data_IF_077712882718
#
_entry.id   IF_077712882718
#
_cell.length_a   1.000
_cell.length_b   1.000
_cell.length_c   1.000
_cell.angle_alpha   90.00
_cell.angle_beta   90.00
_cell.angle_gamma   90.00
#
_symmetry.space_group_name_H-M   'P 1'
#
loop_
_entity.id
_entity.type
_entity.pdbx_description
1 polymer ?
#
# COMPACT_ATOMS: atom_id res chain seq x y z
N UNK A 1 -53.15 14.59 -29.01
CA UNK A 1 -52.75 13.75 -28.50
C UNK A 1 -50.92 13.95 -28.85
N UNK A 2 -50.37 14.78 -27.94
CA UNK A 2 -49.05 15.06 -27.75
C UNK A 2 -48.08 14.19 -26.78
N UNK A 3 -47.81 13.14 -27.44
CA UNK A 3 -46.73 12.38 -25.95
C UNK A 3 -45.34 13.35 -26.06
N UNK A 4 -45.26 13.83 -24.91
CA UNK A 4 -43.99 14.10 -24.58
C UNK A 4 -42.98 13.38 -24.43
N UNK A 5 -41.94 13.01 -24.96
CA UNK A 5 -40.73 12.00 -24.10
C UNK A 5 -40.12 12.71 -23.39
N UNK A 6 -39.44 12.89 -22.05
CA UNK A 6 -38.79 13.18 -21.36
C UNK A 6 -37.34 11.96 -21.40
N UNK A 7 -36.06 12.25 -21.32
CA UNK A 7 -35.35 11.12 -21.12
C UNK A 7 -35.04 11.75 -19.58
N UNK A 8 -35.21 10.65 -18.52
CA UNK A 8 -34.44 11.00 -17.33
C UNK A 8 -32.97 9.94 -17.52
N UNK A 9 -32.00 10.79 -17.77
CA UNK A 9 -30.90 9.74 -17.48
C UNK A 9 -30.61 9.69 -16.09
N UNK A 10 -30.78 8.44 -15.36
CA UNK A 10 -29.96 8.53 -13.92
C UNK A 10 -29.04 7.77 -14.00
N UNK A 11 -27.99 9.15 -13.70
CA UNK A 11 -26.99 9.49 -13.22
C UNK A 11 -26.88 8.72 -11.72
N UNK A 12 -26.38 7.55 -11.23
CA UNK A 12 -26.32 7.34 -9.89
C UNK A 12 -25.88 8.14 -9.39
N UNK A 13 -26.26 8.86 -8.25
CA UNK A 13 -25.66 9.58 -7.31
C UNK A 13 -24.68 8.73 -6.23
N UNK A 14 -23.55 8.81 -6.72
CA UNK A 14 -22.22 8.76 -6.12
C UNK A 14 -22.25 9.57 -5.31
N UNK A 15 -22.71 10.16 -4.02
CA UNK A 15 -22.45 11.13 -3.37
C UNK A 15 -21.50 11.09 -3.02
N UNK A 16 -19.76 11.19 -3.72
CA UNK A 16 -18.34 11.60 -3.46
C UNK A 16 -18.31 13.16 -2.23
N UNK A 17 -18.70 12.08 -1.04
CA UNK A 17 -18.04 13.51 -0.01
C UNK A 17 -16.59 13.89 0.32
N UNK A 18 -16.64 15.17 -0.57
CA UNK A 18 -15.63 15.67 -0.89
C UNK A 18 -14.39 16.16 0.49
N UNK A 19 -15.17 16.15 1.73
CA UNK A 19 -14.84 16.72 3.14
C UNK A 19 -14.17 15.30 3.97
N UNK A 20 -14.07 14.30 3.58
CA UNK A 20 -13.56 13.25 4.41
C UNK A 20 -11.81 13.98 4.48
N UNK A 21 -11.37 14.76 5.38
CA UNK A 21 -10.51 13.91 5.97
C UNK A 21 -9.76 12.51 5.89
N UNK A 22 -8.78 12.42 5.64
CA UNK A 22 -8.29 10.92 6.10
C UNK A 22 -7.03 11.33 7.33
N UNK A 23 -8.22 10.50 8.44
CA UNK A 23 -7.89 10.83 9.51
C UNK A 23 -6.90 9.19 10.10
N UNK A 24 -6.09 9.91 11.13
CA UNK A 24 -5.12 8.44 11.65
C UNK A 24 -5.50 9.54 13.20
N UNK A 25 -6.35 8.24 13.63
CA UNK A 25 -6.64 8.42 15.07
C UNK A 25 -5.62 7.10 16.35
N UNK A 26 -5.97 8.17 17.31
CA UNK A 26 -5.31 6.84 18.51
C UNK A 26 -6.30 5.91 19.35
N UNK A 27 -5.63 4.70 19.35
CA UNK A 27 -6.99 3.63 20.02
C UNK A 27 -7.64 4.27 21.12
N UNK A 28 -8.99 4.23 20.76
CA UNK A 28 -9.76 4.97 21.93
C UNK A 28 -9.70 4.06 24.17
N UNK A 29 -8.77 4.08 24.18
CA UNK A 29 -8.67 3.19 25.55
C UNK A 29 -8.08 3.81 26.48
N UNK A 30 -8.51 3.03 27.73
CA UNK A 30 -7.74 3.71 28.64
C UNK A 30 -6.41 2.34 29.03
N UNK A 31 -5.02 2.82 29.46
CA UNK A 31 -3.89 2.02 29.27
C UNK A 31 -3.94 2.11 30.63
N UNK A 32 -3.80 0.54 31.30
CA UNK A 32 -3.33 0.23 32.36
C UNK A 32 -1.93 0.05 32.65
N UNK A 33 -1.26 1.31 32.48
CA UNK A 33 0.51 1.83 32.84
C UNK A 33 0.90 0.29 33.48
N UNK A 34 0.67 -0.25 34.86
CA UNK A 34 1.32 -1.24 35.45
C UNK A 34 1.35 -2.44 35.32
N UNK A 35 0.30 -2.35 34.21
CA UNK A 35 -0.09 -3.80 33.12
C UNK A 35 0.79 -3.92 31.87
N UNK A 36 1.67 -2.76 31.25
CA UNK A 36 2.14 -2.61 30.14
C UNK A 36 3.71 -3.00 29.91
N UNK A 37 4.26 -3.68 28.97
CA UNK A 37 5.36 -4.76 28.99
C UNK A 37 6.29 -3.49 29.78
N UNK A 38 6.96 -3.63 30.62
CA UNK A 38 8.17 -3.34 31.17
C UNK A 38 9.46 -3.16 30.06
N UNK A 39 9.80 -3.94 29.39
CA UNK A 39 10.85 -3.72 28.27
C UNK A 39 10.22 -4.59 27.12
N UNK A 40 10.62 -3.54 26.14
CA UNK A 40 10.12 -4.14 24.61
C UNK A 40 11.58 -4.45 23.56
N UNK A 41 11.71 -6.16 23.46
CA UNK A 41 13.01 -5.87 22.15
C UNK A 41 12.47 -6.15 20.69
N UNK A 42 13.24 -5.32 20.45
CA UNK A 42 13.03 -4.78 19.05
C UNK A 42 14.15 -5.99 17.74
N UNK A 43 13.82 -6.73 17.59
CA UNK A 43 14.46 -7.60 16.05
C UNK A 43 14.03 -7.07 15.14
N UNK A 44 15.53 -6.89 14.25
CA UNK A 44 15.90 -6.06 12.87
C UNK A 44 17.21 -6.77 12.25
N UNK A 45 17.53 -6.46 11.06
CA UNK A 45 18.51 -6.95 10.55
C UNK A 45 19.73 -6.12 10.97
N UNK A 46 19.67 -4.73 10.96
CA UNK A 46 20.53 -3.39 11.20
C UNK A 46 19.90 -2.74 12.38
N UNK A 47 20.79 -1.56 11.78
CA UNK A 47 20.44 0.08 12.28
C UNK A 47 20.32 1.17 11.32
N UNK A 48 21.26 0.42 10.62
CA UNK A 48 22.16 1.33 9.48
C UNK A 48 21.07 1.47 8.37
N UNK A 49 20.11 -0.07 7.67
CA UNK A 49 19.13 0.27 6.59
C UNK A 49 18.72 1.06 6.56
N UNK A 50 18.42 1.21 5.61
CA UNK A 50 17.19 2.68 5.37
C UNK A 50 15.56 2.15 5.69
N UNK A 51 15.27 0.62 5.18
CA UNK A 51 13.96 0.12 5.96
C UNK A 51 13.88 0.58 7.58
N UNK A 52 14.92 -0.16 8.21
CA UNK A 52 14.84 0.00 9.61
C UNK A 52 15.07 1.22 10.67
N UNK A 53 15.68 2.25 9.48
CA UNK A 53 16.21 3.15 10.54
C UNK A 53 14.52 3.88 10.14
N UNK A 54 13.74 4.28 9.22
CA UNK A 54 12.09 4.24 9.21
C UNK A 54 11.70 3.76 10.01
N UNK A 55 11.23 2.86 10.10
CA UNK A 55 11.18 2.04 11.42
C UNK A 55 10.87 2.42 12.80
N UNK A 56 12.64 2.54 13.24
CA UNK A 56 12.59 3.09 14.19
C UNK A 56 12.46 4.20 14.90
N UNK A 57 12.29 5.39 13.37
CA UNK A 57 11.92 6.47 13.70
C UNK A 57 10.48 6.33 13.84
N UNK A 58 9.72 5.80 12.93
CA UNK A 58 8.52 5.60 13.41
C UNK A 58 8.01 5.24 14.70
N UNK A 59 8.25 3.88 15.31
CA UNK A 59 8.49 3.30 16.55
C UNK A 59 8.72 4.40 17.91
N UNK A 60 9.96 4.95 17.68
CA UNK A 60 10.55 6.20 18.69
C UNK A 60 9.63 7.42 18.82
N UNK A 61 8.73 8.27 17.30
CA UNK A 61 7.56 8.79 17.23
C UNK A 61 6.71 8.48 18.27
N UNK A 62 6.29 6.95 18.69
CA UNK A 62 5.06 6.71 18.67
C UNK A 62 5.01 6.58 20.63
N UNK A 63 6.83 5.96 20.60
CA UNK A 63 7.16 5.57 21.65
C UNK A 63 7.58 7.07 22.94
N UNK A 64 7.83 8.38 22.26
CA UNK A 64 7.53 9.71 22.84
C UNK A 64 6.54 10.51 23.23
N UNK A 65 5.05 9.70 21.96
CA UNK A 65 3.85 10.20 22.40
C UNK A 65 3.48 9.81 23.98
N UNK A 66 3.53 8.11 24.25
CA UNK A 66 3.15 7.75 25.47
C UNK A 66 3.88 8.08 26.72
N UNK A 67 5.07 8.35 25.88
CA UNK A 67 6.14 8.76 27.71
C UNK A 67 5.66 10.01 28.20
N UNK A 68 5.47 11.01 26.84
CA UNK A 68 4.81 12.01 27.43
C UNK A 68 3.13 12.25 28.16
N UNK A 69 2.48 11.43 27.37
CA UNK A 69 0.88 11.79 27.40
C UNK A 69 0.71 10.26 28.65
N UNK A 70 1.03 9.50 28.94
CA UNK A 70 0.70 8.94 30.53
C UNK A 70 1.88 8.70 30.76
N UNK A 71 3.16 8.66 30.89
CA UNK A 71 4.41 8.77 31.15
C UNK A 71 4.35 7.11 31.65
N UNK A 72 4.31 6.18 30.38
CA UNK A 72 5.03 5.26 30.51
C UNK A 72 6.15 4.97 29.12
N UNK A 73 7.31 4.88 29.46
CA UNK A 73 8.79 4.73 28.85
C UNK A 73 9.45 3.19 29.60
N UNK A 74 9.56 2.05 28.98
CA UNK A 74 9.90 0.81 28.48
C UNK A 74 10.97 0.67 28.29
N UNK A 75 12.04 0.12 29.02
CA UNK A 75 13.48 -0.27 28.20
C UNK A 75 13.18 -0.91 26.57
N UNK A 76 13.78 -0.24 26.01
CA UNK A 76 14.07 -0.29 24.68
C UNK A 76 15.29 -1.23 24.25
N UNK A 77 15.08 -2.34 23.85
CA UNK A 77 16.58 -3.13 23.44
C UNK A 77 16.61 -3.51 21.93
N UNK A 78 17.45 -2.94 21.11
CA UNK A 78 17.45 -2.77 19.90
C UNK A 78 18.35 -4.47 19.48
N UNK A 79 18.15 -5.25 19.30
CA UNK A 79 18.71 -6.79 18.79
C UNK A 79 18.87 -6.83 17.29
N UNK A 80 20.34 -6.94 17.08
CA UNK A 80 20.05 -7.14 15.38
C UNK A 80 20.53 -8.32 15.54
N UNK A 81 20.54 -8.90 13.78
CA UNK A 81 21.02 -9.73 13.32
C UNK A 81 22.43 -10.31 14.10
N UNK A 82 23.74 -9.11 14.25
CA UNK A 82 24.68 -9.13 13.90
C UNK A 82 25.08 -9.46 15.79
N UNK A 83 23.89 -9.03 16.20
CA UNK A 83 24.22 -9.14 18.20
C UNK A 83 23.66 -10.77 18.50
N UNK A 84 22.27 -11.58 17.53
CA UNK A 84 22.26 -12.56 17.42
C UNK A 84 23.47 -12.96 17.33
N UNK A 85 23.79 -13.41 16.37
CA UNK A 85 25.28 -13.95 15.86
C UNK A 85 26.40 -14.26 16.98
N UNK A 86 26.84 -13.14 17.64
CA UNK A 86 27.49 -13.08 19.01
C UNK A 86 27.18 -13.74 19.88
N UNK A 87 26.36 -14.17 20.63
CA UNK A 87 25.88 -14.45 21.38
C UNK A 87 24.71 -15.96 20.87
N UNK A 88 25.63 -16.79 19.90
CA UNK A 88 24.59 -17.92 19.66
C UNK A 88 23.29 -18.01 19.91
N UNK A 89 22.81 -16.84 19.63
CA UNK A 89 21.39 -16.91 19.94
C UNK A 89 20.89 -17.34 21.16
N UNK A 90 21.36 -17.18 22.35
CA UNK A 90 20.42 -16.68 23.20
C UNK A 90 20.00 -16.00 24.05
N UNK A 91 19.05 -15.81 24.29
CA UNK A 91 17.95 -14.81 24.33
C UNK A 91 17.33 -14.77 25.82
N UNK A 92 17.44 -13.58 26.48
CA UNK A 92 17.37 -13.25 27.90
C UNK A 92 15.89 -12.24 27.86
N UNK A 93 15.61 -13.29 27.69
CA UNK A 93 13.62 -12.69 27.69
C UNK A 93 12.69 -13.34 29.17
N UNK A 94 12.16 -12.43 29.40
CA UNK A 94 11.67 -11.97 30.76
C UNK A 94 10.06 -12.02 30.38
N UNK A 95 9.10 -13.00 31.54
CA UNK A 95 7.89 -13.35 31.46
C UNK A 95 6.85 -11.99 30.94
N UNK A 96 7.21 -10.68 31.16
CA UNK A 96 6.44 -9.42 30.64
C UNK A 96 7.58 -8.82 30.44
N UNK A 97 8.42 -8.94 29.48
CA UNK A 97 8.79 -8.50 28.25
C UNK A 97 7.96 -8.66 26.98
N UNK A 98 7.91 -8.23 26.14
CA UNK A 98 7.42 -7.89 24.80
C UNK A 98 8.14 -7.74 23.76
N UNK A 99 7.97 -8.65 22.75
CA UNK A 99 8.80 -8.36 21.59
C UNK A 99 8.23 -7.71 20.12
N UNK A 100 8.80 -7.28 19.34
CA UNK A 100 8.35 -6.27 18.09
C UNK A 100 9.34 -6.80 17.27
N UNK A 101 9.05 -7.43 15.85
CA UNK A 101 10.37 -8.39 14.93
C UNK A 101 9.85 -8.19 13.43
N UNK A 102 10.61 -7.01 13.10
CA UNK A 102 10.81 -7.11 11.37
C UNK A 102 11.37 -7.93 11.13
N UNK A 103 10.82 -8.79 10.38
CA UNK A 103 11.09 -9.88 9.21
C UNK A 103 11.28 -9.32 7.92
N UNK A 104 12.00 -8.87 7.53
CA UNK A 104 12.80 -8.78 6.67
C UNK A 104 13.17 -9.43 5.78
N UNK A 105 13.10 -10.02 4.43
CA UNK A 105 13.29 -10.89 3.30
C UNK A 105 14.83 -11.48 3.48
N UNK A 106 16.02 -9.99 3.85
CA UNK A 106 17.19 -10.35 4.22
C UNK A 106 17.19 -10.46 5.83
N UNK A 107 16.91 -10.25 6.54
CA UNK A 107 16.72 -10.54 7.80
C UNK A 107 16.50 -12.15 8.36
N UNK A 108 15.54 -12.48 7.81
CA UNK A 108 15.48 -14.18 7.58
C UNK A 108 16.55 -15.08 6.65
N UNK A 109 16.90 -14.54 5.51
CA UNK A 109 17.96 -15.44 4.61
C UNK A 109 19.20 -15.15 5.11
N UNK A 110 19.90 -14.31 6.26
CA UNK A 110 20.56 -14.54 6.84
C UNK A 110 20.87 -14.83 8.64
N UNK A 111 19.54 -15.26 8.82
CA UNK A 111 19.24 -15.67 10.25
C UNK A 111 19.62 -17.37 10.38
N UNK A 112 19.75 -18.01 11.16
CA UNK A 112 20.51 -19.69 11.59
C UNK A 112 18.82 -19.90 12.13
N UNK A 113 18.21 -21.06 11.57
CA UNK A 113 17.47 -21.95 11.46
C UNK A 113 16.99 -21.62 13.30
N UNK A 114 18.17 -22.45 13.89
CA UNK A 114 17.87 -22.21 15.72
C UNK A 114 17.52 -21.03 16.30
N UNK A 115 18.03 -19.60 15.78
CA UNK A 115 17.50 -18.69 16.09
C UNK A 115 16.22 -18.12 16.29
N UNK A 116 16.34 -18.15 14.33
CA UNK A 116 14.27 -18.24 14.00
C UNK A 116 13.55 -18.94 15.00
N UNK A 117 13.53 -20.23 15.00
CA UNK A 117 12.81 -20.86 15.71
C UNK A 117 12.80 -20.12 17.31
N UNK A 118 13.95 -19.74 17.98
CA UNK A 118 14.23 -19.55 19.16
C UNK A 118 12.68 -17.78 19.24
N UNK A 119 13.08 -16.61 18.44
CA UNK A 119 12.66 -15.81 18.10
C UNK A 119 11.11 -15.71 18.26
N UNK A 120 10.71 -16.39 17.40
CA UNK A 120 9.64 -16.92 16.91
C UNK A 120 8.69 -17.61 18.00
N UNK A 121 9.36 -17.93 19.06
CA UNK A 121 8.52 -18.62 20.08
C UNK A 121 8.20 -17.27 20.97
N UNK A 122 8.91 -16.05 20.99
CA UNK A 122 8.28 -15.18 21.85
C UNK A 122 7.41 -14.51 21.81
N UNK A 123 6.39 -13.67 22.87
CA UNK A 123 5.27 -13.17 23.04
C UNK A 123 5.25 -11.94 21.51
N UNK A 124 4.96 -11.52 20.47
CA UNK A 124 5.38 -10.65 19.77
C UNK A 124 4.52 -10.34 18.85
N UNK A 125 4.91 -9.09 17.90
CA UNK A 125 4.13 -8.28 16.97
C UNK A 125 5.02 -8.96 15.91
N UNK A 126 4.84 -9.60 14.73
CA UNK A 126 5.76 -9.83 13.90
C UNK A 126 5.33 -9.07 12.70
N UNK A 127 6.41 -8.21 12.04
CA UNK A 127 6.28 -7.06 11.12
C UNK A 127 6.47 -8.30 10.01
N UNK A 128 5.45 -8.01 8.88
CA UNK A 128 6.13 -8.42 7.31
C UNK A 128 6.66 -10.05 7.34
N UNK A 129 5.62 -11.13 7.91
CA UNK A 129 5.99 -12.45 8.21
C UNK A 129 5.17 -13.22 7.02
N UNK A 130 4.64 -12.61 5.74
CA UNK A 130 4.29 -13.36 4.70
C UNK A 130 4.94 -14.50 4.08
N UNK A 131 6.04 -14.89 4.19
CA UNK A 131 6.56 -15.62 3.62
C UNK A 131 7.10 -16.95 4.78
N UNK A 132 6.07 -17.03 6.16
CA UNK A 132 6.67 -18.08 7.02
C UNK A 132 4.84 -18.55 7.66
N UNK A 133 4.64 -19.44 7.29
CA UNK A 133 3.51 -20.38 7.38
C UNK A 133 3.34 -20.41 9.08
N UNK A 134 4.10 -20.83 9.87
CA UNK A 134 3.95 -21.05 11.61
C UNK A 134 3.97 -19.82 12.17
N UNK A 135 2.63 -19.48 12.65
CA UNK A 135 2.54 -18.05 13.49
C UNK A 135 1.57 -18.70 14.34
N UNK A 136 2.21 -18.86 15.93
CA UNK A 136 1.57 -19.16 16.81
C UNK A 136 0.77 -18.16 17.72
N UNK A 137 -0.68 -18.44 16.89
CA UNK A 137 -1.68 -17.58 17.24
C UNK A 137 -2.00 -16.82 18.47
N UNK A 138 -1.40 -17.77 19.45
CA UNK A 138 -2.00 -17.63 20.86
C UNK A 138 -0.86 -16.45 21.82
N UNK A 139 0.27 -16.62 20.88
CA UNK A 139 0.95 -15.34 21.59
C UNK A 139 1.51 -14.60 20.70
N UNK A 140 1.44 -14.84 19.17
CA UNK A 140 2.02 -14.19 17.90
C UNK A 140 0.48 -12.82 17.37
N UNK A 141 1.06 -11.60 17.09
CA UNK A 141 -0.05 -10.95 16.20
C UNK A 141 1.25 -10.75 15.35
N UNK A 142 -0.15 -10.76 13.31
CA UNK A 142 0.84 -10.26 12.38
C UNK A 142 0.78 -9.44 11.61
N UNK A 143 1.69 -8.66 11.52
CA UNK A 143 0.98 -6.96 10.88
C UNK A 143 2.23 -6.93 10.06
N UNK A 144 0.82 -7.23 8.58
CA UNK A 144 1.80 -7.28 6.96
C UNK A 144 2.03 -6.26 5.97
N UNK A 145 2.84 -6.19 5.06
CA UNK A 145 2.27 -5.30 4.08
C UNK A 145 1.80 -6.01 3.08
N UNK A 146 0.73 -7.09 2.99
CA UNK A 146 0.47 -7.72 2.52
C UNK A 146 -0.04 -7.18 0.94
N UNK A 147 0.56 -7.12 -0.09
CA UNK A 147 0.50 -6.42 -1.68
C UNK A 147 -0.99 -7.16 -2.19
N UNK A 148 -1.20 -8.48 -2.13
CA UNK A 148 -1.78 -9.26 -2.97
C UNK A 148 -3.54 -9.06 -2.22
N UNK A 149 -3.35 -8.41 -1.28
CA UNK A 149 -4.52 -8.36 -0.03
C UNK A 149 -5.05 -6.84 -0.91
N UNK A 150 -4.05 -5.73 -1.22
CA UNK A 150 -4.13 -4.52 -1.18
C UNK A 150 -4.71 -3.89 -3.02
N UNK A 151 -4.03 -5.33 -4.19
CA UNK A 151 -3.99 -5.79 -5.39
C UNK A 151 -5.56 -6.21 -5.32
N UNK A 152 -6.11 -6.89 -4.57
CA UNK A 152 -7.76 -7.17 -4.76
C UNK A 152 -8.65 -6.47 -4.56
N UNK A 153 -8.52 -5.37 -3.41
CA UNK A 153 -9.45 -4.54 -2.97
C UNK A 153 -9.50 -3.23 -3.91
N UNK A 154 -7.97 -2.70 -4.15
CA UNK A 154 -8.05 -1.90 -5.64
C UNK A 154 -9.04 -2.44 -7.15
N UNK A 155 -8.37 -3.84 -7.11
CA UNK A 155 -8.93 -4.10 -8.15
C UNK A 155 -10.46 -4.42 -8.12
N UNK A 156 -11.13 -4.62 -7.05
CA UNK A 156 -12.79 -5.12 -6.80
C UNK A 156 -13.29 -3.72 -6.98
N UNK A 157 -13.06 -2.51 -6.49
CA UNK A 157 -12.78 -1.48 -6.51
C UNK A 157 -12.99 -1.06 -8.17
N UNK A 158 -12.54 -1.08 -8.89
CA UNK A 158 -12.32 -0.50 -10.51
C UNK A 158 -13.28 -1.32 -11.26
N UNK A 159 -13.68 -2.78 -10.53
CA UNK A 159 -14.46 -3.73 -11.39
C UNK A 159 -15.61 -3.28 -10.62
N UNK A 160 -16.20 -2.88 -9.85
CA UNK A 160 -17.39 -2.50 -9.28
C UNK A 160 -17.65 -0.97 -10.00
N UNK A 161 -16.81 -0.59 -10.04
CA UNK A 161 -16.78 0.72 -11.52
C UNK A 161 -16.74 0.50 -12.34
N UNK A 162 -16.87 -0.54 -13.32
CA UNK A 162 -17.50 -0.73 -14.82
C UNK A 162 -16.53 -0.74 -14.97
N UNK A 163 -15.21 -1.12 -14.93
CA UNK A 163 -14.06 -1.75 -15.59
C UNK A 163 -13.97 -3.36 -16.02
N UNK A 164 -13.77 -3.21 -17.07
CA UNK A 164 -14.06 -5.00 -17.40
C UNK A 164 -12.44 -5.15 -18.72
N UNK A 165 -12.01 -4.28 -19.34
CA UNK A 165 -11.10 -4.07 -20.66
C UNK A 165 -9.85 -3.57 -20.15
N UNK A 166 -8.84 -4.32 -19.30
CA UNK A 166 -7.77 -3.44 -18.52
C UNK A 166 -6.25 -3.48 -19.35
N UNK A 167 -5.65 -2.50 -19.55
CA UNK A 167 -3.78 -2.73 -19.99
C UNK A 167 -3.27 -2.81 -18.63
N UNK A 168 -2.34 -3.78 -18.24
CA UNK A 168 -1.58 -3.75 -16.98
C UNK A 168 -0.15 -3.12 -17.62
N UNK A 169 0.46 -2.31 -16.62
CA UNK A 169 1.86 -1.85 -16.24
C UNK A 169 2.25 -2.19 -15.38
N UNK A 170 3.36 -2.55 -15.30
CA UNK A 170 4.28 -3.31 -14.10
C UNK A 170 5.66 -2.13 -14.57
N UNK A 171 6.55 -2.62 -13.57
CA UNK A 171 7.90 -1.90 -13.48
C UNK A 171 8.46 -3.26 -13.08
N UNK A 172 10.09 -3.37 -13.54
CA UNK A 172 11.15 -4.02 -13.13
C UNK A 172 11.19 -4.35 -12.14
N UNK A 173 11.26 -3.48 -11.36
CA UNK A 173 11.22 -3.57 -9.74
C UNK A 173 10.08 -4.13 -8.74
N UNK A 174 8.88 -4.07 -9.25
CA UNK A 174 7.60 -4.21 -8.59
C UNK A 174 7.48 -5.76 -9.14
N UNK A 175 8.15 -6.49 -10.88
CA UNK A 175 7.18 -7.40 -11.93
C UNK A 175 6.24 -7.82 -10.89
N UNK A 176 4.96 -7.37 -11.44
CA UNK A 176 3.81 -7.14 -10.60
C UNK A 176 2.54 -7.45 -11.35
N UNK A 177 2.79 -7.75 -12.90
CA UNK A 177 1.89 -7.60 -14.10
C UNK A 177 1.02 -9.16 -13.93
N UNK A 178 2.04 -10.46 -13.61
CA UNK A 178 1.45 -11.88 -13.30
C UNK A 178 0.54 -11.83 -12.51
N UNK A 179 0.34 -11.73 -10.93
CA UNK A 179 -0.44 -11.34 -9.91
C UNK A 179 -1.58 -10.64 -10.05
N UNK A 180 -1.07 -9.44 -11.04
CA UNK A 180 -1.91 -8.79 -11.22
C UNK A 180 -3.32 -9.03 -12.18
N UNK A 181 -3.00 -9.94 -13.23
CA UNK A 181 -3.23 -10.30 -14.57
C UNK A 181 -4.31 -11.47 -13.79
N UNK A 182 -3.64 -12.53 -12.72
CA UNK A 182 -4.57 -13.56 -12.34
C UNK A 182 -5.50 -12.66 -11.25
N UNK A 183 -5.51 -11.83 -10.43
CA UNK A 183 -6.64 -11.28 -9.80
C UNK A 183 -7.66 -10.67 -10.47
N UNK A 184 -7.26 -10.41 -11.71
CA UNK A 184 -7.80 -9.68 -12.67
C UNK A 184 -8.88 -10.48 -13.43
N UNK A 185 -8.63 -11.69 -13.49
CA UNK A 185 -8.99 -12.68 -14.24
C UNK A 185 -10.28 -13.28 -13.69
N UNK A 186 -9.65 -13.60 -11.92
CA UNK A 186 -10.31 -14.53 -10.93
C UNK A 186 -11.64 -12.91 -10.84
N UNK A 187 -11.37 -11.83 -10.84
CA UNK A 187 -12.80 -10.68 -10.84
C UNK A 187 -13.07 -10.67 -11.92
N UNK A 188 -13.21 -11.40 -12.83
CA UNK A 188 -14.17 -12.10 -14.65
C UNK A 188 -13.39 -10.65 -15.30
N UNK A 189 -12.52 -10.16 -14.89
CA UNK A 189 -12.22 -9.57 -15.71
C UNK A 189 -11.23 -9.66 -17.28
N UNK A 190 -10.72 -8.92 -18.57
CA UNK A 190 -10.31 -9.50 -19.36
C UNK A 190 -8.70 -8.54 -19.48
N UNK A 191 -7.71 -9.05 -19.48
CA UNK A 191 -6.59 -8.47 -19.79
C UNK A 191 -6.10 -8.43 -21.10
N UNK A 192 -6.08 -7.50 -21.80
CA UNK A 192 -6.30 -7.40 -23.32
C UNK A 192 -4.48 -7.06 -23.81
N UNK A 193 -3.59 -6.39 -23.00
CA UNK A 193 -2.10 -6.70 -23.04
C UNK A 193 -1.47 -6.01 -21.59
N UNK A 194 -0.02 -6.48 -21.37
CA UNK A 194 0.53 -6.10 -20.45
C UNK A 194 2.11 -5.67 -20.98
N UNK A 195 2.50 -4.92 -20.39
CA UNK A 195 4.03 -3.87 -20.37
C UNK A 195 4.84 -3.92 -19.25
N UNK A 196 6.10 -4.15 -19.08
CA UNK A 196 6.85 -4.22 -18.04
C UNK A 196 7.97 -2.59 -18.53
N UNK A 197 7.70 -1.52 -17.88
CA UNK A 197 8.70 -0.66 -17.81
C UNK A 197 10.02 -1.19 -17.36
N UNK A 198 10.77 -0.64 -18.23
CA UNK A 198 12.18 -1.30 -18.07
C UNK A 198 12.96 -0.19 -18.47
N UNK A 199 13.12 0.96 -18.43
CA UNK A 199 13.48 1.96 -18.85
C UNK A 199 13.39 2.64 -20.92
N UNK A 200 12.85 1.82 -21.24
CA UNK A 200 12.60 2.31 -22.66
C UNK A 200 11.44 3.71 -22.27
N UNK A 201 11.39 4.01 -23.21
CA UNK A 201 10.95 5.83 -22.90
C UNK A 201 9.11 5.47 -22.90
N UNK A 202 8.54 6.22 -22.13
CA UNK A 202 6.99 5.73 -21.75
C UNK A 202 6.20 5.77 -22.73
N UNK A 203 6.50 6.51 -24.41
CA UNK A 203 6.07 7.10 -25.44
C UNK A 203 5.75 5.86 -26.13
N UNK A 204 7.52 5.06 -26.44
CA UNK A 204 7.74 3.52 -26.98
C UNK A 204 6.50 2.31 -25.77
N UNK A 205 6.45 2.35 -24.87
CA UNK A 205 5.77 1.53 -24.23
C UNK A 205 3.90 1.92 -24.40
N UNK A 206 3.79 2.69 -24.37
CA UNK A 206 2.54 3.13 -24.76
C UNK A 206 2.36 3.03 -25.73
N UNK A 207 2.72 3.53 -26.58
CA UNK A 207 2.62 3.30 -28.43
C UNK A 207 2.13 1.47 -28.54
N UNK A 208 3.35 0.67 -27.74
CA UNK A 208 3.26 -0.42 -27.87
C UNK A 208 2.01 -1.46 -27.13
N UNK A 209 1.74 -0.57 -26.14
CA UNK A 209 0.65 -1.61 -25.13
C UNK A 209 -0.46 -1.16 -26.00
N UNK A 210 -0.79 -0.23 -26.71
CA UNK A 210 -2.09 0.51 -27.31
C UNK A 210 -2.26 0.30 -28.81
N UNK A 211 -1.09 -0.36 -29.46
CA UNK A 211 -0.90 -1.15 -30.69
C UNK A 211 -0.84 -0.25 -31.49
N UNK A 212 -0.41 0.95 -31.16
CA UNK A 212 -0.32 2.10 -32.18
C UNK A 212 0.52 1.81 -33.86
N UNK A 213 1.07 1.17 -33.49
CA UNK A 213 1.64 0.96 -34.56
C UNK A 213 1.07 -0.28 -35.84
N UNK A 214 0.17 -0.89 -35.07
CA UNK A 214 -0.86 -1.87 -35.83
C UNK A 214 -1.46 -0.73 -36.76
N UNK A 215 -1.96 0.47 -35.87
CA UNK A 215 -3.33 1.33 -36.37
C UNK A 215 -2.79 2.12 -37.64
N UNK A 216 -1.66 2.19 -37.70
CA UNK A 216 -0.49 3.28 -38.75
C UNK A 216 -0.37 2.12 -39.94
N UNK A 217 0.17 1.04 -39.59
CA UNK A 217 -0.08 -0.31 -40.80
C UNK A 217 -1.29 -0.16 -41.22
N UNK A 218 -2.76 -0.11 -40.81
CA UNK A 218 -3.87 -0.88 -41.56
C UNK A 218 -4.23 0.16 -41.94
N UNK A 219 -3.89 1.85 -42.08
CA UNK A 219 -4.30 2.60 -42.26
C UNK A 219 -3.42 2.90 -43.90
N UNK A 220 -1.65 2.60 -43.59
CA UNK A 220 -0.90 2.28 -44.65
C UNK A 220 -1.40 1.14 -45.55
N UNK A 221 -1.96 0.11 -45.47
CA UNK A 221 -2.24 -1.05 -46.16
C UNK A 221 -3.82 -0.64 -46.80
N UNK A 222 -4.42 -0.18 -46.04
CA UNK A 222 -6.01 0.38 -46.96
C UNK A 222 -5.60 1.89 -47.96
N UNK A 223 -4.88 2.66 -47.38
CA UNK A 223 -4.50 3.22 -48.97
C UNK A 223 -4.10 3.34 -49.65
N UNK A 224 -2.85 2.00 -49.53
CA UNK A 224 -2.63 1.67 -50.72
C UNK A 224 -3.65 0.52 -51.72
N UNK A 225 -4.56 -0.01 -50.71
CA UNK A 225 -5.30 -0.68 -51.31
C UNK A 225 -6.38 0.25 -52.08
N UNK A 226 -6.72 1.58 -51.74
CA UNK A 226 -7.63 2.17 -52.20
C UNK A 226 -7.08 3.03 -53.16
N UNK A 227 -5.48 3.04 -53.02
CA UNK A 227 -4.62 4.42 -54.30
C UNK A 227 -5.00 5.57 -53.83
N UNK A 228 -5.40 6.12 -52.63
CA UNK A 228 -6.15 7.55 -52.48
C UNK A 228 -5.05 7.55 -51.25
N UNK A 229 -4.88 8.98 -50.90
CA UNK A 229 -3.97 9.48 -48.99
C UNK A 229 -5.57 9.11 -48.30
N UNK A 230 -5.20 8.26 -47.42
CA UNK A 230 -6.09 8.49 -46.54
C UNK A 230 -5.67 9.30 -44.80
N UNK A 231 -6.75 10.42 -44.76
CA UNK A 231 -5.63 11.05 -43.48
C UNK A 231 -6.15 10.38 -42.36
N UNK A 232 -5.43 9.75 -41.55
CA UNK A 232 -6.20 9.19 -40.42
C UNK A 232 -5.07 9.70 -39.09
N UNK A 233 -5.63 10.10 -38.55
CA UNK A 233 -5.24 9.90 -37.01
C UNK A 233 -5.45 8.41 -36.24
N UNK A 234 -3.67 8.42 -35.93
CA UNK A 234 -3.57 7.41 -35.21
C UNK A 234 -4.63 6.82 -33.75
N UNK A 235 -5.50 5.79 -33.73
CA UNK A 235 -6.73 5.56 -32.99
C UNK A 235 -6.18 4.44 -32.20
N UNK A 236 -6.64 4.88 -30.98
CA UNK A 236 -6.38 3.76 -29.94
C UNK A 236 -7.22 2.17 -30.30
N UNK A 237 -6.97 1.08 -29.53
CA UNK A 237 -8.23 0.37 -29.30
C UNK A 237 -9.12 0.73 -28.39
N UNK A 238 -10.39 0.42 -29.25
CA UNK A 238 -11.92 0.94 -28.15
C UNK A 238 -12.45 0.04 -27.53
N UNK A 239 -11.79 -1.05 -27.31
CA UNK A 239 -12.02 -2.09 -26.19
C UNK A 239 -11.34 -2.20 -25.02
N UNK A 240 -10.40 -1.35 -24.57
CA UNK A 240 -9.99 -0.44 -23.36
C UNK A 240 -10.44 0.29 -22.77
N UNK A 241 -10.97 0.30 -21.89
CA UNK A 241 -12.05 0.98 -20.51
C UNK A 241 -11.02 1.42 -19.65
N UNK A 242 -9.62 0.72 -19.28
CA UNK A 242 -8.66 0.70 -18.16
C UNK A 242 -7.58 0.57 -17.83
N UNK A 243 -6.79 1.44 -17.06
CA UNK A 243 -5.32 0.64 -17.26
C UNK A 243 -4.96 0.55 -15.36
N UNK A 244 -4.38 -0.77 -15.18
CA UNK A 244 -3.85 -1.12 -14.02
C UNK A 244 -2.04 -0.93 -14.08
N UNK A 245 -1.98 -0.13 -13.21
CA UNK A 245 -0.29 0.14 -12.76
C UNK A 245 0.12 -0.55 -11.71
N UNK A 246 1.08 -0.99 -11.44
CA UNK A 246 2.15 -1.46 -10.84
C UNK A 246 3.35 -0.56 -10.86
N UNK A 247 3.74 0.72 -10.10
CA UNK A 247 4.74 1.44 -10.94
C UNK A 247 5.47 1.98 -10.03
N UNK A 248 6.34 2.78 -9.32
CA UNK A 248 6.79 4.14 -8.78
C UNK A 248 6.24 5.32 -8.69
N UNK A 249 6.10 5.92 -7.72
CA UNK A 249 5.30 7.38 -7.80
C UNK A 249 5.67 8.53 -9.20
N UNK A 250 6.72 8.12 -9.02
CA UNK A 250 7.81 8.84 -10.38
C UNK A 250 7.44 8.18 -11.69
N UNK A 251 7.13 7.15 -11.69
CA UNK A 251 6.80 6.88 -13.61
C UNK A 251 5.23 7.15 -12.97
N UNK A 252 4.56 6.74 -12.39
CA UNK A 252 3.09 6.93 -13.07
C UNK A 252 3.23 8.69 -12.91
N UNK A 253 3.65 9.60 -12.45
CA UNK A 253 3.76 11.03 -12.47
C UNK A 253 4.33 11.18 -14.00
N UNK A 254 4.66 10.06 -14.77
CA UNK A 254 5.23 10.80 -16.17
C UNK A 254 4.64 9.90 -17.20
N UNK A 255 3.16 8.81 -17.13
CA UNK A 255 2.75 7.65 -17.63
C UNK A 255 1.86 8.20 -17.83
N UNK A 256 1.12 8.94 -16.88
CA UNK A 256 -0.49 9.59 -16.52
C UNK A 256 -0.67 10.65 -17.54
N UNK A 257 0.54 11.71 -17.52
CA UNK A 257 0.46 12.95 -18.65
C UNK A 257 0.42 12.66 -19.50
N UNK A 258 1.43 11.48 -20.02
CA UNK A 258 1.72 10.73 -21.32
C UNK A 258 0.53 10.29 -21.81
N UNK A 259 -0.16 8.95 -21.33
CA UNK A 259 -1.39 8.54 -21.55
C UNK A 259 -2.69 9.68 -21.99
N UNK A 260 -2.72 10.58 -21.28
CA UNK A 260 -4.40 11.87 -21.56
C UNK A 260 -3.25 12.72 -22.68
N UNK A 261 -2.25 12.53 -23.03
CA UNK A 261 -1.96 13.53 -24.34
C UNK A 261 -2.07 12.82 -25.67
N UNK A 262 -1.70 11.21 -25.80
CA UNK A 262 -1.93 11.07 -26.63
C UNK A 262 -3.19 10.23 -26.87
N UNK A 263 -4.30 10.07 -25.39
CA UNK A 263 -5.27 9.17 -25.76
C UNK A 263 -6.22 9.59 -24.88
N UNK A 264 -6.47 10.85 -24.74
CA UNK A 264 -7.54 11.93 -23.88
C UNK A 264 -7.50 11.15 -22.63
N UNK A 265 -8.86 11.66 -21.62
CA UNK A 265 -9.41 11.79 -20.56
C UNK A 265 -9.65 10.51 -20.34
N UNK A 266 -10.39 9.22 -21.17
CA UNK A 266 -11.80 8.48 -20.95
C UNK A 266 -11.41 6.78 -20.32
N UNK A 267 -10.09 7.02 -19.86
CA UNK A 267 -9.77 5.87 -19.28
C UNK A 267 -9.36 6.13 -17.50
N UNK A 268 -10.20 4.67 -17.13
CA UNK A 268 -10.17 4.87 -15.64
C UNK A 268 -8.44 4.38 -15.44
N UNK A 269 -7.70 5.20 -14.07
CA UNK A 269 -6.58 4.48 -13.97
C UNK A 269 -6.21 4.83 -12.72
N UNK A 270 -5.86 2.61 -12.47
CA UNK A 270 -5.61 2.06 -10.78
C UNK A 270 -4.15 2.16 -10.58
N UNK A 271 -3.86 2.89 -9.38
CA UNK A 271 -2.40 2.81 -9.07
C UNK A 271 -2.25 2.06 -8.14
N UNK A 272 -1.00 0.88 -8.36
CA UNK A 272 -0.97 0.00 -6.98
C UNK A 272 0.73 0.36 -6.52
N UNK A 273 1.01 1.75 -5.58
CA UNK A 273 2.41 2.24 -5.66
C UNK A 273 3.44 1.30 -5.32
N UNK A 274 4.67 1.42 -6.47
CA UNK A 274 5.80 0.64 -5.64
C UNK A 274 6.54 0.97 -4.09
N UNK A 275 6.27 0.02 -3.17
CA UNK A 275 6.66 -0.28 -1.43
C UNK A 275 8.73 0.25 -1.71
N UNK A 276 9.30 -0.27 -2.87
CA UNK A 276 10.77 -0.68 -2.89
C UNK A 276 11.54 0.36 -2.38
N UNK A 277 10.79 1.70 -3.74
CA UNK A 277 11.60 2.98 -3.92
C UNK A 277 10.87 4.10 -2.79
N UNK A 278 11.70 5.55 -1.78
CA UNK A 278 11.24 6.28 -1.12
C UNK A 278 10.33 7.39 -1.69
N UNK A 279 10.02 7.13 -2.84
CA UNK A 279 9.08 8.11 -3.31
C UNK A 279 7.95 8.86 -2.03
N UNK A 280 7.57 9.40 -2.25
CA UNK A 280 6.16 10.10 -1.29
C UNK A 280 5.62 10.75 -2.05
N UNK A 281 3.85 11.31 -2.09
CA UNK A 281 2.90 12.10 -2.85
C UNK A 281 3.67 13.63 -2.09
N UNK A 282 3.07 14.58 -3.17
CA UNK A 282 3.44 15.43 -3.40
C UNK A 282 1.61 16.36 -2.26
N UNK A 283 2.00 18.15 -2.02
CA UNK A 283 0.57 18.09 -1.40
C UNK A 283 -0.14 18.78 -2.31
N UNK A 284 0.25 18.26 -3.48
CA UNK A 284 -0.84 18.31 -5.00
C UNK A 284 -0.55 17.48 -5.94
N UNK A 285 -1.00 16.46 -5.70
CA UNK A 285 -0.90 15.36 -7.28
C UNK A 285 -1.46 15.57 -8.78
N UNK A 286 -1.12 17.26 -9.39
CA UNK A 286 -1.57 17.23 -10.26
C UNK A 286 -1.13 16.13 -11.75
N UNK A 287 -0.39 16.09 -11.59
CA UNK A 287 -0.03 14.55 -12.88
C UNK A 287 -0.86 13.20 -12.81
N UNK A 288 -1.04 12.97 -11.30
CA UNK A 288 -2.39 12.03 -11.14
C UNK A 288 -3.66 12.34 -10.86
N UNK A 289 -4.18 13.46 -11.59
CA UNK A 289 -5.36 13.84 -11.45
C UNK A 289 -6.63 12.29 -12.32
N UNK A 290 -7.18 12.18 -11.02
CA UNK A 290 -8.65 10.61 -11.41
C UNK A 290 -7.86 9.62 -11.22
N UNK A 291 -6.27 9.76 -11.15
CA UNK A 291 -6.01 8.32 -10.81
C UNK A 291 -6.89 7.68 -8.98
N UNK A 292 -7.18 6.47 -9.51
CA UNK A 292 -7.55 6.25 -8.35
C UNK A 292 -6.62 5.03 -7.66
N UNK A 293 -6.09 4.93 -6.29
CA UNK A 293 -4.50 4.56 -5.37
C UNK A 293 -5.09 4.08 -4.39
N UNK A 294 -4.60 3.03 -3.91
CA UNK A 294 -4.88 2.39 -2.40
C UNK A 294 -2.99 2.40 -1.99
N UNK A 295 -3.05 2.96 -0.48
CA UNK A 295 -2.02 3.14 -0.07
C UNK A 295 -2.47 3.26 1.29
N UNK A 296 -1.10 3.52 2.35
CA UNK A 296 -1.11 3.74 3.63
C UNK A 296 -1.97 4.77 3.93
N UNK A 297 -2.70 5.35 4.83
CA UNK A 297 -3.44 6.47 5.34
C UNK A 297 -2.22 7.72 5.63
N UNK A 298 -0.56 7.05 5.91
CA UNK A 298 -0.03 7.72 6.06
C UNK A 298 0.95 8.25 4.95
N UNK A 299 0.69 8.31 3.80
CA UNK A 299 1.16 8.45 2.78
C UNK A 299 0.52 9.18 2.07
N UNK A 300 -0.28 9.55 2.38
CA UNK A 300 -1.68 10.66 1.68
C UNK A 300 -1.23 11.71 2.22
N UNK A 301 -0.33 12.16 2.90
CA UNK A 301 -0.09 13.62 3.70
C UNK A 301 -0.52 13.89 5.09
N UNK A 302 -1.63 12.99 5.08
CA UNK A 302 -2.46 13.06 6.47
C UNK A 302 -2.00 13.68 7.57
N UNK A 303 -2.77 14.96 7.96
CA UNK A 303 -2.47 15.51 9.27
C UNK A 303 -3.00 14.76 10.69
N UNK A 304 -1.95 14.96 11.28
CA UNK A 304 -2.05 14.36 12.90
C UNK A 304 -1.85 15.46 13.83
N UNK A 305 -2.69 15.49 14.47
CA UNK A 305 -2.75 17.23 15.53
C UNK A 305 -2.28 16.91 16.42
N UNK A 306 -2.15 15.32 17.24
CA UNK A 306 -1.69 15.12 18.82
C UNK A 306 0.09 14.53 18.17
N UNK A 307 1.00 14.86 17.07
CA UNK A 307 1.89 15.06 16.46
C UNK A 307 2.55 16.26 16.27
N UNK A 308 3.93 16.68 16.71
CA UNK A 308 4.45 17.59 16.13
C UNK A 308 5.58 17.35 15.07
N UNK A 309 6.06 17.88 14.45
CA UNK A 309 7.08 17.98 13.55
C UNK A 309 7.26 16.25 12.85
N UNK A 310 6.37 16.20 11.96
CA UNK A 310 6.67 15.11 11.57
C UNK A 310 6.88 15.19 10.16
N UNK A 311 7.89 13.92 10.15
CA UNK A 311 8.77 14.03 8.63
C UNK A 311 7.50 14.74 7.36
N UNK A 312 8.45 15.64 6.53
CA UNK A 312 7.68 15.53 5.47
C UNK A 312 7.41 14.71 3.97
N UNK A 313 8.44 13.93 4.04
CA UNK A 313 8.71 12.42 3.57
C UNK A 313 8.27 11.37 4.09
N UNK A 314 6.74 11.06 3.70
CA UNK A 314 6.13 9.91 4.01
C UNK A 314 7.01 8.74 3.25
N UNK A 315 6.78 7.63 4.63
CA UNK A 315 7.52 6.22 4.82
C UNK A 315 6.55 5.25 4.96
N UNK A 316 6.08 4.30 4.43
CA UNK A 316 5.58 3.39 4.84
C UNK A 316 6.16 2.38 5.97
N UNK A 317 7.84 1.88 6.07
CA UNK A 317 8.18 2.08 7.33
C UNK A 317 8.17 2.35 8.53
N UNK A 318 8.19 3.61 8.45
CA UNK A 318 7.91 4.80 9.60
C UNK A 318 6.13 4.32 9.96
N UNK A 319 5.17 4.43 9.16
CA UNK A 319 4.06 3.93 9.35
C UNK A 319 3.95 2.46 10.02
N UNK A 320 4.71 1.19 9.83
CA UNK A 320 4.80 0.30 10.71
C UNK A 320 5.49 0.38 11.82
N UNK A 321 6.51 0.98 11.75
CA UNK A 321 7.03 1.09 13.24
C UNK A 321 6.10 2.13 14.09
N UNK A 322 5.80 3.02 13.90
CA UNK A 322 4.13 3.63 14.77
C UNK A 322 3.26 2.43 15.35
N UNK A 323 2.61 1.92 14.22
CA UNK A 323 1.83 1.18 14.57
C UNK A 323 2.03 0.04 15.12
N UNK A 324 3.26 -0.58 14.83
CA UNK A 324 3.96 -1.90 15.82
C UNK A 324 3.65 -1.61 17.34
N UNK A 325 4.25 -0.14 17.97
CA UNK A 325 4.03 -0.13 19.43
C UNK A 325 2.38 0.28 19.67
N UNK A 326 1.71 1.15 19.11
CA UNK A 326 0.52 0.29 19.49
C UNK A 326 -0.17 -0.73 19.52
N UNK A 327 0.06 -1.31 18.83
CA UNK A 327 -0.57 -3.06 19.07
C UNK A 327 0.52 -3.45 19.76
N UNK A 328 1.54 -3.40 20.29
CA UNK A 328 2.30 -3.70 21.13
C UNK A 328 1.59 -3.49 22.78
N UNK A 329 1.22 -2.24 22.69
CA UNK A 329 0.29 -1.50 23.98
C UNK A 329 -0.75 -2.52 23.86
N UNK A 330 -1.86 -2.22 23.01
CA UNK A 330 -3.36 -2.54 22.81
C UNK A 330 -3.06 -4.14 23.64
N UNK A 331 -2.24 -5.02 22.96
CA UNK A 331 -2.03 -6.53 23.07
C UNK A 331 -1.82 -7.15 24.51
N UNK A 332 -0.97 -6.16 25.37
CA UNK A 332 -0.65 -6.07 26.77
C UNK A 332 -1.67 -5.02 27.61
N UNK A 333 -2.69 -4.76 27.35
CA UNK A 333 -3.89 -3.88 27.71
C UNK A 333 -4.81 -4.56 27.95
N UNK A 334 -5.49 -4.97 29.43
CA UNK A 334 -6.36 -5.43 29.65
C UNK A 334 -7.50 -5.33 29.19
N UNK A 335 -7.74 -3.86 28.82
CA UNK A 335 -9.14 -3.43 28.37
C UNK A 335 -9.27 -3.44 26.82
N UNK A 336 -7.92 -4.36 26.27
CA UNK A 336 -7.79 -4.19 24.63
C UNK A 336 -7.71 -5.32 24.22
N UNK A 337 -7.38 -6.35 25.13
CA UNK A 337 -6.36 -7.42 24.64
C UNK A 337 -7.04 -8.53 24.25
N UNK A 338 -8.17 -8.73 24.17
CA UNK A 338 -9.01 -9.32 23.15
C UNK A 338 -9.75 -8.64 22.00
N UNK A 339 -9.83 -7.48 21.68
CA UNK A 339 -10.19 -6.40 20.43
C UNK A 339 -10.28 -5.38 20.59
N UNK A 340 -9.62 -4.60 19.36
CA UNK A 340 -9.58 -3.23 19.20
C UNK A 340 -9.92 -3.06 17.96
N UNK A 341 -10.16 -1.75 17.30
CA UNK A 341 -10.27 -1.52 15.90
C UNK A 341 -9.85 -0.07 15.93
N UNK A 342 -9.22 0.54 15.25
CA UNK A 342 -8.91 1.91 14.97
C UNK A 342 -8.09 2.26 13.58
N UNK A 343 -8.12 3.71 13.00
CA UNK A 343 -7.28 3.75 12.06
C UNK A 343 -5.94 4.29 12.21
N UNK A 344 -5.00 3.85 11.92
CA UNK A 344 -3.62 3.72 12.08
C UNK A 344 -2.76 4.43 11.00
N UNK A 345 -1.34 4.82 10.93
CA UNK A 345 -0.81 5.12 10.08
C UNK A 345 -0.89 4.28 9.21
N UNK A 346 -0.70 2.62 9.09
CA UNK A 346 -0.73 1.78 8.51
C UNK A 346 -2.05 1.42 7.48
N UNK A 347 -3.35 1.66 8.26
CA UNK A 347 -4.38 1.27 7.90
C UNK A 347 -5.55 1.20 8.76
N UNK A 348 -6.84 0.82 8.21
CA UNK A 348 -7.88 0.45 9.28
C UNK A 348 -7.20 -0.82 9.51
N UNK A 349 -6.92 -0.65 10.94
CA UNK A 349 -6.24 -2.03 11.67
C UNK A 349 -7.66 -2.63 13.14
N UNK A 350 -8.25 -3.32 12.85
CA UNK A 350 -8.96 -4.84 13.51
C UNK A 350 -8.27 -5.72 13.89
N UNK A 351 -8.37 -5.90 15.31
CA UNK A 351 -7.89 -7.05 16.11
C UNK A 351 -9.30 -8.11 16.64
N UNK A 352 -9.27 -9.35 16.51
CA UNK A 352 -10.53 -9.82 17.26
C UNK A 352 -9.69 -11.19 17.01
N UNK A 353 -9.99 -12.34 18.42
CA UNK A 353 -10.06 -13.56 18.58
C UNK A 353 -8.46 -13.81 18.12
N UNK A 354 -7.36 -13.37 18.38
CA UNK A 354 -5.80 -13.64 17.83
C UNK A 354 -5.75 -13.56 16.60
N UNK A 355 -6.24 -12.86 16.03
CA UNK A 355 -5.75 -12.24 14.11
C UNK A 355 -6.21 -10.87 14.07
N UNK A 356 -5.16 -10.61 13.40
CA UNK A 356 -4.81 -8.40 13.01
C UNK A 356 -4.92 -8.69 11.62
N UNK A 357 -6.30 -7.68 11.47
CA UNK A 357 -6.82 -7.37 9.79
C UNK A 357 -5.82 -6.32 9.86
N UNK A 358 -5.51 -5.86 8.69
CA UNK A 358 -5.30 -4.23 8.28
C UNK A 358 -6.05 -4.21 6.88
N UNK A 359 -6.20 -3.18 6.70
CA UNK A 359 -6.94 -2.59 5.49
C UNK A 359 -5.98 -1.31 5.20
N UNK A 360 -6.04 -1.43 3.70
CA UNK A 360 -5.03 0.64 2.78
C UNK A 360 -6.56 1.11 2.85
N UNK A 361 -5.72 2.54 1.95
CA UNK A 361 -6.53 3.43 1.77
C UNK A 361 -6.96 3.70 0.94
N UNK A 362 -8.10 3.18 0.05
CA UNK A 362 -8.61 4.09 -1.05
C UNK A 362 -8.80 5.29 -1.28
N UNK A 363 -8.30 5.91 -2.13
CA UNK A 363 -8.50 7.42 -2.68
C UNK A 363 -8.57 7.92 -3.98
N UNK A 364 -8.94 8.59 -4.60
CA UNK A 364 -9.12 9.43 -5.71
C UNK A 364 -8.25 10.59 -5.77
N UNK A 365 -7.76 11.05 -6.81
CA UNK A 365 -7.04 12.09 -6.56
C UNK A 365 -7.88 12.93 -7.66
N UNK A 366 -8.46 14.34 -7.04
CA UNK A 366 -9.25 15.12 -7.97
C UNK A 366 -8.77 16.72 -7.25
N UNK A 367 -8.79 17.54 -8.08
CA UNK A 367 -7.86 18.73 -8.21
C UNK A 367 -6.75 18.82 -7.35
N UNK A 368 -5.85 17.88 -7.68
CA UNK A 368 -4.90 17.40 -7.07
C UNK A 368 -4.65 16.82 -5.56
N UNK A 369 -5.62 16.95 -5.11
CA UNK A 369 -6.00 16.18 -3.27
C UNK A 369 -6.69 14.71 -3.25
N UNK A 370 -6.70 14.12 -2.56
CA UNK A 370 -7.05 12.65 -2.01
C UNK A 370 -7.87 12.82 -1.80
N UNK A 371 -9.57 12.35 -2.42
CA UNK A 371 -10.79 12.42 -2.02
C UNK A 371 -10.59 10.57 -1.37
N UNK A 372 -11.52 10.62 -0.27
CA UNK A 372 -11.40 9.54 0.48
C UNK A 372 -12.29 8.23 -0.03
N UNK A 373 -12.15 7.20 -0.84
CA UNK A 373 -13.26 6.06 -0.98
C UNK A 373 -13.31 5.79 0.48
N UNK A 374 -12.20 5.00 0.33
CA UNK A 374 -12.51 4.26 1.47
C UNK A 374 -11.21 3.45 2.06
N UNK A 375 -11.74 2.03 3.13
CA UNK A 375 -10.76 1.16 3.31
C UNK A 375 -11.92 -0.60 2.84
#
# INVERSE_FOLDING_TARGET
>A
MSLFVSCTSNIPNNTFDSNKVISIDKPKVTYEVKKLPKSINIFLLDTKGIKEKEFINGFSTNYYYFKEQINYSPDINFITREELGKKNCSLNVKNNDYSIIFLTDAFLKNLKSSCLTKILKLKAVLINSNNYPYVNKKTQVVLNFNKKTEYEDLLKYAKTNGSHNALIIDEKDTSDKHILNEIWLELEGNVLDSSTSNGMSNQNLLSNILLLESSKERVRKLSRALSSPLESNPRRRMDVDSIIMSVSLREARSLKPELEYNFGENLSVYLLPNWKDQSFYLDKELDLERVSIIDLPWMFNSEISYLRNLPKKRNRYFAFGYDSYDIALLLNNPSSTRQFKYTGMSGELSYKNGSLSRKSLKTEISEGLFKVIGY
#
